data_IF_336320227311
#
_entry.id   IF_336320227311
#
_cell.length_a   1.000
_cell.length_b   1.000
_cell.length_c   1.000
_cell.angle_alpha   90.00
_cell.angle_beta   90.00
_cell.angle_gamma   90.00
#
_symmetry.space_group_name_H-M   'P 1'
#
loop_
_entity.id
_entity.type
_entity.pdbx_description
1 polymer ?
#
# COMPACT_ATOMS: atom_id res chain seq x y z
N UNK A 1 -12.03 22.24 0.17
CA UNK A 1 -10.09 21.83 0.51
C UNK A 1 -10.10 20.68 0.74
N UNK A 2 -10.75 19.71 1.26
CA UNK A 2 -10.60 18.41 1.50
C UNK A 2 -10.54 17.80 0.32
N UNK A 3 -11.58 18.28 -0.81
CA UNK A 3 -11.49 16.90 -2.54
C UNK A 3 -10.26 17.15 -3.04
N UNK A 4 -9.55 18.73 -2.48
CA UNK A 4 -8.11 18.68 -3.08
C UNK A 4 -6.86 17.99 -2.28
N UNK A 5 -6.85 17.57 -1.35
CA UNK A 5 -6.28 17.06 -0.29
C UNK A 5 -6.50 15.39 -0.91
N UNK A 6 -7.91 15.11 -0.86
CA UNK A 6 -7.87 13.64 -1.19
C UNK A 6 -6.98 13.88 -3.01
N UNK A 7 -7.49 14.52 -3.63
CA UNK A 7 -6.65 14.36 -5.12
C UNK A 7 -5.46 14.46 -5.41
N UNK A 8 -4.73 15.14 -4.05
CA UNK A 8 -3.70 15.18 -4.30
C UNK A 8 -2.94 13.90 -3.72
N UNK A 9 -3.57 13.14 -2.56
CA UNK A 9 -3.37 11.72 -1.95
C UNK A 9 -3.56 10.40 -3.03
N UNK A 10 -4.77 11.04 -4.26
CA UNK A 10 -4.38 10.19 -5.47
C UNK A 10 -3.50 9.89 -6.32
N UNK A 11 -2.71 11.05 -6.34
CA UNK A 11 -1.65 11.19 -7.01
C UNK A 11 -0.51 9.81 -6.19
N UNK A 12 -0.41 10.99 -4.60
CA UNK A 12 0.14 10.11 -4.23
C UNK A 12 0.31 8.52 -4.55
N UNK A 13 -1.08 7.95 -4.42
CA UNK A 13 -1.61 6.94 -4.90
C UNK A 13 -1.32 5.77 -6.17
N UNK A 14 -0.95 6.82 -7.38
CA UNK A 14 -0.29 6.98 -8.73
C UNK A 14 0.22 6.37 -8.75
N UNK A 15 1.94 7.17 -8.04
CA UNK A 15 3.17 6.69 -7.99
C UNK A 15 3.55 5.87 -6.95
N UNK A 16 2.94 5.43 -6.17
CA UNK A 16 2.88 3.92 -6.19
C UNK A 16 2.75 2.37 -7.06
N UNK A 17 1.74 2.62 -7.67
CA UNK A 17 1.59 1.96 -8.69
C UNK A 17 2.52 1.59 -9.87
N UNK A 18 2.89 2.91 -10.26
CA UNK A 18 3.71 3.52 -11.72
C UNK A 18 4.66 2.71 -11.65
N UNK A 19 5.73 2.31 -10.68
CA UNK A 19 7.16 1.72 -11.09
C UNK A 19 7.13 0.60 -11.59
N UNK A 20 6.57 -0.22 -10.64
CA UNK A 20 6.39 -1.68 -10.59
C UNK A 20 6.10 -2.04 -12.25
N UNK A 21 4.97 -1.68 -13.01
CA UNK A 21 4.80 -1.46 -14.39
C UNK A 21 5.66 -1.02 -15.22
N UNK A 22 6.90 -0.47 -15.56
CA UNK A 22 8.01 0.25 -15.75
C UNK A 22 9.05 -0.81 -15.19
N UNK A 23 9.25 -2.01 -14.62
CA UNK A 23 10.28 -2.64 -14.39
C UNK A 23 11.07 -3.44 -15.68
N UNK A 24 10.15 -3.98 -16.57
CA UNK A 24 11.01 -4.29 -17.57
C UNK A 24 11.59 -3.35 -18.60
N UNK A 25 11.18 -2.35 -18.50
CA UNK A 25 11.91 -1.03 -19.53
C UNK A 25 13.37 -0.86 -18.17
N UNK A 26 13.03 -0.76 -17.62
CA UNK A 26 14.13 -0.20 -16.05
C UNK A 26 15.36 -1.26 -15.97
N UNK A 27 14.83 -2.18 -16.07
CA UNK A 27 15.64 -3.56 -16.09
C UNK A 27 16.47 -3.91 -17.26
N UNK A 28 15.74 -4.00 -18.10
CA UNK A 28 16.71 -3.52 -19.83
C UNK A 28 17.86 -2.47 -19.91
N UNK A 29 16.72 -1.23 -19.30
CA UNK A 29 18.22 -0.16 -19.39
C UNK A 29 19.33 -0.19 -18.89
N UNK A 30 19.39 -0.84 -17.53
CA UNK A 30 20.24 -1.03 -16.48
C UNK A 30 21.10 -2.35 -16.46
N UNK A 31 20.60 -3.58 -16.83
CA UNK A 31 20.82 -4.68 -16.93
C UNK A 31 20.88 -5.16 -15.52
N UNK A 32 20.05 -5.13 -14.55
CA UNK A 32 19.36 -5.62 -13.23
C UNK A 32 18.58 -6.98 -13.08
N UNK A 33 19.47 -7.19 -12.47
CA UNK A 33 18.41 -8.67 -12.33
C UNK A 33 17.41 -8.44 -11.60
N UNK A 34 16.34 -9.51 -11.81
CA UNK A 34 14.82 -9.65 -11.38
C UNK A 34 14.43 -9.33 -9.92
N UNK A 35 15.06 -10.08 -9.10
CA UNK A 35 15.74 -9.88 -7.73
C UNK A 35 15.62 -8.05 -7.28
N UNK A 36 16.93 -7.83 -7.92
CA UNK A 36 17.49 -6.01 -7.85
C UNK A 36 16.04 -5.22 -7.91
N UNK A 37 15.16 -5.55 -9.15
CA UNK A 37 14.35 -4.76 -9.74
C UNK A 37 13.06 -5.00 -8.81
N UNK A 38 12.78 -5.97 -8.58
CA UNK A 38 11.66 -6.46 -7.43
C UNK A 38 12.44 -5.89 -6.13
N UNK A 39 12.99 -5.39 -5.88
CA UNK A 39 13.82 -4.67 -4.56
C UNK A 39 13.46 -3.16 -4.37
N UNK A 40 13.51 -2.58 -5.57
CA UNK A 40 13.50 -1.09 -5.96
C UNK A 40 11.95 -1.16 -6.35
N UNK A 41 11.39 -1.91 -6.74
CA UNK A 41 9.35 -1.84 -6.31
C UNK A 41 9.29 -1.57 -5.00
N UNK A 42 9.55 -2.28 -4.48
CA UNK A 42 8.93 -2.68 -3.06
C UNK A 42 9.61 -1.37 -2.26
N UNK A 43 10.93 -1.12 -2.26
CA UNK A 43 11.66 -0.51 -0.82
C UNK A 43 11.25 0.61 -0.60
N UNK A 44 10.22 1.38 -1.52
CA UNK A 44 9.64 2.75 -1.08
C UNK A 44 8.32 2.34 0.31
N UNK A 45 8.59 1.49 0.87
CA UNK A 45 7.74 0.87 1.65
C UNK A 45 8.51 0.65 2.93
N UNK A 46 10.14 0.49 2.79
CA UNK A 46 11.21 0.59 3.61
C UNK A 46 10.82 2.08 4.61
N UNK A 47 10.80 3.20 3.28
CA UNK A 47 10.52 4.46 3.64
C UNK A 47 9.30 4.82 4.22
N UNK A 48 8.02 4.36 3.99
CA UNK A 48 6.93 4.37 4.57
C UNK A 48 6.97 4.17 6.22
N UNK A 49 7.69 2.91 6.22
CA UNK A 49 8.06 2.25 7.70
C UNK A 49 8.67 3.13 8.76
N UNK A 50 9.16 3.78 8.14
CA UNK A 50 10.45 4.35 8.60
C UNK A 50 9.82 6.00 9.14
N UNK A 51 8.83 6.65 8.56
CA UNK A 51 8.74 7.81 7.77
C UNK A 51 7.65 8.07 9.35
N UNK A 52 6.91 7.30 10.25
CA UNK A 52 5.86 7.66 11.14
C UNK A 52 6.63 8.41 12.28
N UNK A 53 7.66 8.44 12.72
CA UNK A 53 8.22 8.93 14.07
C UNK A 53 8.66 9.95 13.67
N UNK A 54 9.23 10.61 12.23
CA UNK A 54 10.28 11.71 12.01
C UNK A 54 9.20 12.85 11.92
N UNK A 55 7.80 12.24 10.69
CA UNK A 55 6.33 12.97 10.60
C UNK A 55 5.45 13.39 12.07
N UNK A 56 5.66 12.65 13.13
CA UNK A 56 5.01 12.89 14.25
C UNK A 56 6.06 14.00 14.87
N UNK A 57 7.60 14.19 15.13
CA UNK A 57 8.02 15.08 15.35
C UNK A 57 8.06 16.59 14.56
N UNK A 58 7.69 16.42 13.60
CA UNK A 58 7.58 17.76 12.17
C UNK A 58 6.50 18.04 12.68
N UNK A 59 5.57 17.28 13.03
CA UNK A 59 3.73 17.87 13.17
C UNK A 59 3.78 18.84 14.55
N UNK A 60 4.71 18.15 15.65
CA UNK A 60 5.18 19.12 17.05
C UNK A 60 5.48 21.11 16.46
N UNK A 61 6.59 20.99 15.13
CA UNK A 61 7.45 21.78 14.97
C UNK A 61 6.67 22.70 13.85
N UNK A 62 5.93 22.46 12.99
CA UNK A 62 5.63 22.80 12.01
C UNK A 62 4.11 22.38 11.31
N UNK A 63 4.12 23.65 10.31
CA UNK A 63 2.46 23.54 10.72
C UNK A 63 1.89 22.51 9.57
N UNK A 64 0.51 21.34 9.65
CA UNK A 64 -0.06 20.16 8.73
C UNK A 64 -0.11 20.33 7.52
N UNK A 65 -0.15 21.86 7.14
CA UNK A 65 -0.06 21.60 5.54
C UNK A 65 1.17 22.09 5.02
N UNK A 66 2.41 22.77 5.78
CA UNK A 66 3.63 22.35 5.47
C UNK A 66 4.07 21.20 5.49
N UNK A 67 4.24 20.33 6.35
CA UNK A 67 4.68 18.67 6.14
C UNK A 67 3.87 18.24 5.30
N UNK A 68 2.40 18.73 5.30
CA UNK A 68 1.92 17.53 3.68
C UNK A 68 2.65 18.57 2.49
N UNK A 69 2.55 19.18 2.03
CA UNK A 69 3.36 19.74 1.19
C UNK A 69 4.73 19.50 1.06
N UNK A 70 5.77 19.29 1.95
CA UNK A 70 7.23 18.37 2.36
C UNK A 70 6.51 17.25 1.69
N UNK A 71 6.17 16.57 2.44
CA UNK A 71 5.82 14.89 1.92
C UNK A 71 5.75 14.88 0.22
N UNK A 72 4.82 16.14 -0.50
CA UNK A 72 4.79 16.17 -1.85
C UNK A 72 6.03 16.22 -1.79
N UNK A 73 6.55 17.13 -1.97
CA UNK A 73 7.53 17.40 -2.34
C UNK A 73 8.79 16.70 -2.64
N UNK A 74 8.90 15.61 -1.78
CA UNK A 74 9.72 14.87 -1.66
C UNK A 74 9.50 13.64 -2.53
N UNK A 75 8.43 13.45 -2.12
CA UNK A 75 8.48 12.04 -2.96
C UNK A 75 7.97 12.35 -4.46
N UNK A 76 7.90 13.68 -5.31
CA UNK A 76 7.42 13.70 -6.49
C UNK A 76 8.82 14.51 -6.79
N UNK A 77 9.88 14.51 -5.79
CA UNK A 77 11.23 15.04 -6.43
C UNK A 77 11.97 13.32 -6.28
N UNK A 78 12.35 12.35 -5.65
CA UNK A 78 12.73 11.29 -5.67
C UNK A 78 11.50 10.54 -6.68
N UNK A 79 10.55 10.42 -7.49
CA UNK A 79 9.96 10.30 -8.72
C UNK A 79 10.67 10.55 -9.99
N UNK A 80 11.61 11.53 -9.70
CA UNK A 80 11.73 12.93 -11.05
C UNK A 80 13.24 12.18 -10.87
N UNK A 81 13.71 12.34 -9.94
CA UNK A 81 15.50 11.82 -9.65
C UNK A 81 15.80 10.56 -10.44
N UNK A 82 14.26 9.44 -9.99
CA UNK A 82 14.89 8.12 -10.34
C UNK A 82 15.39 8.14 -11.84
N UNK A 83 14.56 9.14 -12.80
CA UNK A 83 14.77 9.10 -13.87
C UNK A 83 15.67 9.64 -14.94
N UNK A 84 16.71 10.05 -13.70
CA UNK A 84 18.25 10.18 -14.28
C UNK A 84 19.42 9.45 -13.23
N UNK A 85 18.82 8.65 -12.59
CA UNK A 85 19.13 7.70 -11.74
C UNK A 85 21.23 7.21 -12.54
N UNK A 86 21.84 6.92 -11.92
CA UNK A 86 23.18 6.54 -13.02
C UNK A 86 23.17 4.60 -12.53
N UNK A 87 22.57 4.86 -11.34
CA UNK A 87 22.53 3.26 -11.09
C UNK A 87 21.81 2.51 -9.94
N UNK A 88 21.83 1.29 -9.51
CA UNK A 88 20.95 0.51 -8.60
C UNK A 88 20.62 1.63 -7.34
N UNK A 89 22.22 2.26 -6.82
CA UNK A 89 22.41 2.49 -5.58
C UNK A 89 21.52 4.36 -5.51
N UNK A 90 21.77 5.07 -6.48
CA UNK A 90 20.49 5.90 -6.86
C UNK A 90 19.56 6.12 -6.86
N UNK A 91 18.79 4.99 -7.86
CA UNK A 91 17.32 4.28 -7.49
C UNK A 91 16.71 3.97 -6.54
N UNK A 92 17.86 3.41 -5.50
CA UNK A 92 17.39 2.46 -4.20
C UNK A 92 16.69 3.85 -3.27
N UNK A 93 17.89 5.19 -3.38
CA UNK A 93 18.02 6.21 -1.90
C UNK A 93 16.76 7.52 -2.86
N UNK A 94 15.95 7.16 -4.19
CA UNK A 94 15.56 7.73 -4.62
C UNK A 94 13.75 7.24 -4.13
N UNK A 95 14.03 5.69 -4.44
CA UNK A 95 12.72 5.20 -4.09
C UNK A 95 12.39 5.08 -2.35
N UNK A 96 13.18 4.67 -2.04
CA UNK A 96 12.88 4.89 -0.07
C UNK A 96 12.64 6.58 0.04
N UNK A 97 13.22 7.23 -0.40
CA UNK A 97 13.37 8.88 0.16
C UNK A 97 11.25 9.04 -0.55
N UNK A 98 10.80 8.24 -1.76
CA UNK A 98 9.52 8.85 -2.03
C UNK A 98 9.03 7.85 -1.20
N UNK A 99 8.95 6.96 -0.61
CA UNK A 99 7.67 6.30 0.41
C UNK A 99 7.85 7.05 1.83
N UNK A 100 9.02 7.48 2.24
CA UNK A 100 8.82 8.78 3.17
C UNK A 100 7.98 9.63 2.90
N UNK A 101 8.06 10.46 1.65
CA UNK A 101 6.97 11.57 1.23
C UNK A 101 5.96 11.36 1.29
N UNK A 102 5.50 10.07 0.75
CA UNK A 102 4.44 9.49 0.79
C UNK A 102 3.60 9.32 2.00
N UNK A 103 4.29 8.94 3.04
CA UNK A 103 3.68 8.24 4.13
C UNK A 103 3.72 9.64 5.14
N UNK A 104 4.70 10.47 4.90
CA UNK A 104 4.29 11.51 5.93
C UNK A 104 2.76 12.54 4.84
N UNK A 105 2.69 12.55 3.70
CA UNK A 105 1.38 12.91 3.32
C UNK A 105 0.36 12.43 4.20
N UNK A 106 -0.08 11.01 4.03
CA UNK A 106 -0.79 10.16 4.51
C UNK A 106 -1.38 9.92 5.59
N UNK A 107 0.19 10.33 6.69
CA UNK A 107 -0.13 10.99 8.10
C UNK A 107 -0.81 12.25 8.23
N UNK A 108 -0.34 13.02 7.97
CA UNK A 108 -1.01 14.29 7.69
C UNK A 108 -2.39 14.48 7.44
N UNK A 109 -2.73 14.10 6.00
CA UNK A 109 -3.93 13.50 5.43
C UNK A 109 -5.25 13.14 6.46
N UNK A 110 -4.64 12.24 7.06
CA UNK A 110 -5.58 11.17 8.56
C UNK A 110 -5.31 12.43 9.47
N UNK A 111 -4.64 12.51 9.97
CA UNK A 111 -4.57 14.19 10.89
C UNK A 111 -5.57 14.76 10.77
N UNK A 112 -5.38 15.24 9.70
CA UNK A 112 -6.55 16.70 9.19
C UNK A 112 -7.88 16.42 9.45
N UNK A 113 -7.73 14.80 8.53
CA UNK A 113 -9.23 14.30 8.21
C UNK A 113 -10.59 13.92 9.97
N UNK A 114 -9.40 13.60 10.68
CA UNK A 114 -10.51 13.19 12.17
C UNK A 114 -10.66 14.37 13.20
N UNK A 115 -9.20 15.05 12.75
CA UNK A 115 -9.49 16.61 13.62
C UNK A 115 -11.17 17.13 13.06
N UNK A 116 -10.85 17.71 11.97
CA UNK A 116 -11.75 18.20 11.29
C UNK A 116 -13.29 17.90 11.09
N UNK A 117 -13.02 16.40 11.21
CA UNK A 117 -14.35 15.89 10.79
C UNK A 117 -15.00 14.81 11.55
N UNK A 118 -14.81 15.52 13.44
CA UNK A 118 -15.19 14.88 14.17
C UNK A 118 -16.32 14.14 14.75
N UNK A 119 -17.79 14.70 13.69
CA UNK A 119 -18.84 13.96 13.39
C UNK A 119 -18.82 12.56 12.89
N UNK A 120 -18.05 12.36 11.62
CA UNK A 120 -18.27 11.98 10.69
C UNK A 120 -16.73 11.54 10.50
N UNK A 121 -15.69 11.04 10.82
CA UNK A 121 -14.65 10.38 11.54
C UNK A 121 -14.63 9.32 10.55
N UNK A 122 -15.25 8.85 10.11
CA UNK A 122 -15.48 7.52 9.61
C UNK A 122 -15.15 7.64 7.92
N UNK A 123 -16.38 8.45 7.55
CA UNK A 123 -16.34 8.97 6.38
C UNK A 123 -15.45 9.67 5.93
N UNK A 124 -15.13 10.57 6.38
CA UNK A 124 -13.67 11.21 6.24
C UNK A 124 -12.36 10.17 5.66
N UNK A 125 -12.10 9.39 6.82
CA UNK A 125 -11.35 8.09 6.14
C UNK A 125 -11.88 7.12 5.41
N UNK A 126 -12.63 6.61 5.14
CA UNK A 126 -13.31 6.12 4.12
C UNK A 126 -13.08 6.67 2.36
N UNK A 127 -13.50 8.25 2.39
CA UNK A 127 -12.87 9.03 1.37
C UNK A 127 -11.21 9.01 1.04
N UNK A 128 -10.29 9.18 1.80
CA UNK A 128 -9.04 8.71 2.03
C UNK A 128 -8.90 7.15 1.04
N UNK A 129 -9.52 6.78 2.05
CA UNK A 129 -9.40 5.30 1.41
C UNK A 129 -10.18 5.17 -0.82
N UNK A 130 -11.26 5.51 -0.70
CA UNK A 130 -11.94 5.53 -2.18
C UNK A 130 -10.65 6.62 -2.75
N UNK A 131 -10.42 7.89 -2.53
CA UNK A 131 -8.98 8.22 -3.40
C UNK A 131 -7.81 7.45 -3.65
N UNK A 132 -7.25 6.58 -2.75
CA UNK A 132 -6.57 5.62 -3.01
C UNK A 132 -6.44 4.69 -3.92
N UNK A 133 -7.75 3.91 -4.19
CA UNK A 133 -8.78 3.30 -5.04
C UNK A 133 -8.59 4.02 -6.46
N UNK A 134 -9.48 5.07 -6.49
CA UNK A 134 -9.15 6.11 -7.81
C UNK A 134 -7.60 5.75 -8.37
N UNK A 135 -6.44 6.48 -7.57
CA UNK A 135 -5.07 6.32 -7.48
C UNK A 135 -4.95 5.09 -7.99
N UNK A 136 -4.82 4.21 -7.54
CA UNK A 136 -4.70 2.45 -7.74
C UNK A 136 -5.16 2.20 -9.29
N UNK A 137 -5.83 2.55 -9.68
CA UNK A 137 -7.16 2.64 -11.34
C UNK A 137 -6.40 3.19 -12.51
N UNK A 138 -6.30 4.53 -11.97
CA UNK A 138 -6.11 5.16 -12.63
C UNK A 138 -4.44 5.11 -13.16
N UNK A 139 -3.58 5.00 -12.09
CA UNK A 139 -1.92 4.92 -12.38
C UNK A 139 -1.74 3.74 -13.72
N UNK A 140 -2.28 2.38 -13.18
CA UNK A 140 -1.48 1.94 -14.64
C UNK A 140 -1.65 1.86 -15.58
N UNK A 141 -3.08 2.72 -15.65
CA UNK A 141 -3.94 2.39 -16.91
C UNK A 141 -3.12 3.68 -18.10
N UNK A 142 -2.82 5.00 -17.03
CA UNK A 142 -1.90 6.14 -17.60
C UNK A 142 -0.38 5.91 -17.96
N UNK A 143 0.04 4.92 -17.10
CA UNK A 143 1.39 4.82 -17.41
C UNK A 143 1.50 3.84 -18.07
N UNK A 144 0.50 3.14 -18.34
CA UNK A 144 0.61 1.92 -19.77
C UNK A 144 0.52 2.52 -20.69
N UNK A 145 -0.71 3.44 -21.18
CA UNK A 145 -0.87 4.33 -22.43
C UNK A 145 0.39 5.21 -22.42
N UNK A 146 1.23 6.32 -21.61
CA UNK A 146 2.36 6.39 -21.61
C UNK A 146 3.28 6.29 -22.14
N UNK A 147 3.86 4.97 -21.47
CA UNK A 147 4.93 3.79 -21.82
C UNK A 147 4.63 3.43 -23.34
N UNK A 148 3.45 3.15 -23.08
CA UNK A 148 3.34 2.44 -25.02
C UNK A 148 3.20 3.34 -26.41
N UNK A 149 2.59 4.75 -25.48
CA UNK A 149 2.68 5.87 -26.71
C UNK A 149 4.15 6.56 -27.01
N UNK A 150 5.20 6.21 -25.73
CA UNK A 150 6.61 7.22 -25.88
C UNK A 150 7.87 6.14 -25.88
N UNK A 151 7.51 5.17 -25.29
CA UNK A 151 8.08 3.79 -25.72
C UNK A 151 9.63 4.23 -24.64
N UNK A 152 8.74 4.64 -23.90
CA UNK A 152 10.21 5.64 -22.97
C UNK A 152 9.52 5.25 -21.06
N UNK A 153 10.43 5.13 -20.45
CA UNK A 153 9.58 4.96 -19.20
C UNK A 153 9.63 5.92 -18.25
N UNK A 154 10.85 7.11 -18.73
CA UNK A 154 11.00 8.12 -18.47
C UNK A 154 9.27 9.28 -18.04
N UNK A 155 9.08 8.82 -19.25
CA UNK A 155 7.56 9.60 -19.78
C UNK A 155 6.77 9.57 -18.72
N UNK A 156 6.29 8.30 -18.61
CA UNK A 156 5.51 8.43 -16.90
C UNK A 156 5.83 8.68 -15.74
N UNK A 157 7.03 8.80 -15.80
CA UNK A 157 7.55 8.73 -14.43
C UNK A 157 7.83 10.81 -14.01
N UNK A 158 7.92 11.21 -15.27
CA UNK A 158 8.09 12.91 -15.64
C UNK A 158 6.58 13.49 -15.22
N UNK A 159 5.66 12.63 -15.96
CA UNK A 159 4.40 12.90 -15.93
C UNK A 159 3.53 13.39 -14.22
N UNK A 160 3.78 11.87 -13.43
CA UNK A 160 3.79 11.92 -12.08
C UNK A 160 4.28 12.68 -11.14
N UNK A 161 5.89 12.81 -11.41
CA UNK A 161 6.39 13.78 -10.66
C UNK A 161 5.65 15.22 -10.56
N UNK A 162 5.59 15.62 -11.93
CA UNK A 162 5.24 16.87 -12.05
C UNK A 162 3.65 17.23 -11.59
N UNK A 163 3.24 16.29 -11.76
CA UNK A 163 1.89 16.26 -11.38
C UNK A 163 1.56 16.46 -9.46
N UNK A 164 2.85 15.93 -8.70
CA UNK A 164 2.82 16.32 -7.19
C UNK A 164 2.99 17.73 -7.11
N UNK A 165 4.37 17.78 -8.10
CA UNK A 165 4.39 19.72 -7.81
C UNK A 165 3.37 20.86 -7.91
N UNK A 166 2.36 20.30 -8.85
CA UNK A 166 1.65 20.47 -9.54
C UNK A 166 0.32 20.88 -8.39
N UNK A 167 0.14 19.70 -7.87
CA UNK A 167 -0.50 19.45 -6.80
C UNK A 167 -0.39 19.95 -5.18
N UNK A 168 1.09 20.17 -5.09
CA UNK A 168 1.84 21.27 -3.88
C UNK A 168 1.46 22.71 -4.34
N UNK A 169 1.06 23.07 -5.93
CA UNK A 169 1.28 24.35 -6.16
C UNK A 169 -0.58 24.88 -5.68
N UNK A 170 -1.61 23.56 -6.05
CA UNK A 170 -3.07 24.24 -6.33
C UNK A 170 -2.99 23.95 -4.77
N UNK A 171 -2.76 22.84 -3.51
CA UNK A 171 -3.10 22.92 -2.15
C UNK A 171 -2.60 24.82 -1.71
N UNK A 172 -1.11 24.93 -2.09
CA UNK A 172 -0.99 26.41 -1.88
C UNK A 172 -2.16 27.45 -1.93
N UNK A 173 -2.34 27.59 -2.88
CA UNK A 173 -3.64 28.34 -3.30
C UNK A 173 -5.12 28.10 -2.46
N UNK A 174 -5.27 27.05 -2.01
CA UNK A 174 -6.99 26.75 -2.40
C UNK A 174 -7.18 25.87 -1.16
N UNK A 175 -6.06 25.34 -0.28
CA UNK A 175 -6.16 24.85 1.03
C UNK A 175 -6.34 25.85 2.07
N UNK A 176 -6.90 26.96 2.70
CA UNK A 176 -6.15 27.59 3.98
C UNK A 176 -6.14 26.48 5.50
N UNK A 177 -4.83 27.48 5.81
CA UNK A 177 -4.67 27.05 6.79
C UNK A 177 -5.38 27.06 7.93
N UNK A 178 -6.73 27.74 8.67
CA UNK A 178 -7.58 27.30 9.32
C UNK A 178 -8.22 25.84 9.23
N UNK A 179 -8.12 25.27 7.77
CA UNK A 179 -8.97 24.13 7.66
C UNK A 179 -7.43 22.64 8.27
N UNK A 180 -6.79 22.83 7.52
CA UNK A 180 -5.27 21.93 7.90
C UNK A 180 -5.21 21.66 9.40
N UNK A 181 -5.25 23.26 10.21
CA UNK A 181 -4.49 23.33 11.70
C UNK A 181 -5.77 23.40 12.63
N UNK A 182 -7.11 22.93 12.14
CA UNK A 182 -8.04 22.75 13.28
C UNK A 182 -7.65 22.24 14.52
N UNK A 183 -8.26 22.59 15.79
CA UNK A 183 -7.60 22.22 17.61
C UNK A 183 -7.77 20.38 16.96
N UNK A 184 -6.84 19.84 18.11
CA UNK A 184 -6.92 18.31 18.26
C UNK A 184 -7.75 18.26 19.85
N UNK A 185 -8.74 17.62 19.14
CA UNK A 185 -10.19 17.24 19.71
C UNK A 185 -9.31 16.18 20.67
N UNK A 186 -8.97 16.34 22.03
CA UNK A 186 -8.79 14.90 22.62
C UNK A 186 -9.87 14.93 23.16
N UNK A 187 -9.97 13.12 22.95
CA UNK A 187 -11.21 12.05 23.35
C UNK A 187 -10.61 11.83 24.63
N UNK A 188 -11.32 11.75 25.53
CA UNK A 188 -11.17 10.83 26.79
C UNK A 188 -12.06 9.19 25.95
N UNK A 189 -11.14 8.73 25.31
CA UNK A 189 -11.51 7.02 25.23
C UNK A 189 -11.91 6.57 26.29
N UNK A 190 -13.15 5.82 26.88
CA UNK A 190 -13.62 5.26 27.67
C UNK A 190 -12.71 3.72 27.27
N UNK A 191 -11.80 3.45 28.16
CA UNK A 191 -11.30 1.85 28.21
C UNK A 191 -11.90 0.82 28.16
N UNK A 192 -11.70 0.46 26.91
CA UNK A 192 -12.56 -0.84 26.23
C UNK A 192 -11.76 -1.81 26.23
N UNK A 193 -12.55 -2.77 26.49
CA UNK A 193 -11.33 -4.20 27.03
C UNK A 193 -10.13 -4.50 25.98
N UNK A 194 -9.40 -5.29 26.16
CA UNK A 194 -8.42 -5.74 25.35
C UNK A 194 -7.07 -6.38 26.19
N UNK A 195 -5.98 -6.35 25.71
CA UNK A 195 -4.61 -6.61 26.57
C UNK A 195 -3.93 -5.52 27.20
N UNK A 196 -3.76 -5.58 28.54
CA UNK A 196 -3.21 -4.41 29.32
C UNK A 196 -1.61 -4.59 28.66
N UNK A 197 -1.06 -5.53 27.92
CA UNK A 197 0.60 -5.24 27.59
C UNK A 197 0.40 -5.30 25.90
N UNK A 198 1.46 -5.15 25.41
CA UNK A 198 1.61 -5.35 23.99
C UNK A 198 2.64 -5.98 23.73
N UNK A 199 2.39 -7.29 24.13
CA UNK A 199 2.99 -8.79 24.26
C UNK A 199 1.66 -9.83 24.84
N UNK A 200 0.88 -10.21 23.69
CA UNK A 200 -0.04 -11.02 24.35
C UNK A 200 -0.47 -12.25 22.85
N UNK A 201 -1.21 -12.96 22.76
CA UNK A 201 -1.32 -14.08 22.12
C UNK A 201 -1.87 -13.25 20.53
N UNK A 202 -2.93 -12.45 21.04
CA UNK A 202 -3.62 -12.00 19.34
C UNK A 202 -2.37 -10.72 18.81
N UNK A 203 -1.67 -9.74 19.96
CA UNK A 203 -0.80 -9.14 18.86
C UNK A 203 0.40 -9.81 17.94
N UNK A 204 0.53 -10.70 19.13
CA UNK A 204 1.87 -11.80 18.43
C UNK A 204 1.93 -12.36 17.16
N UNK A 205 0.09 -13.13 17.18
CA UNK A 205 -0.14 -13.63 16.37
C UNK A 205 -0.50 -12.49 14.74
N UNK A 206 -1.26 -11.60 14.77
CA UNK A 206 -1.62 -10.77 14.13
C UNK A 206 -0.17 -9.70 13.98
N UNK A 207 0.97 -9.61 14.28
CA UNK A 207 1.97 -9.22 13.74
C UNK A 207 3.08 -10.04 12.78
N UNK A 208 2.72 -11.39 13.08
CA UNK A 208 3.01 -12.06 12.11
C UNK A 208 2.20 -12.29 11.52
N UNK A 209 0.92 -12.13 11.16
CA UNK A 209 0.11 -12.24 10.06
C UNK A 209 0.72 -10.47 9.03
N UNK A 210 0.47 -9.85 9.72
CA UNK A 210 1.27 -8.38 9.09
C UNK A 210 1.99 -8.35 8.36
N UNK A 211 3.39 -9.60 8.98
CA UNK A 211 4.63 -9.69 7.96
C UNK A 211 4.31 -10.65 6.67
N UNK A 212 3.22 -11.73 7.08
CA UNK A 212 3.07 -12.15 6.00
C UNK A 212 2.72 -11.45 5.04
N UNK A 213 1.08 -11.00 5.89
CA UNK A 213 0.85 -10.06 4.63
C UNK A 213 1.12 -8.85 3.95
N UNK A 214 2.52 -8.08 4.42
CA UNK A 214 3.71 -7.77 3.91
C UNK A 214 3.97 -8.30 2.52
N UNK A 215 4.67 -9.22 2.75
CA UNK A 215 5.34 -9.96 1.86
C UNK A 215 3.64 -10.60 0.59
N UNK A 216 3.09 -10.78 0.97
CA UNK A 216 2.00 -11.19 0.21
C UNK A 216 1.94 -10.01 -0.73
N UNK A 217 1.20 -9.35 -0.10
CA UNK A 217 0.35 -7.63 -1.00
C UNK A 217 1.44 -7.15 -1.85
N UNK A 218 3.20 -6.97 -1.20
CA UNK A 218 3.39 -5.95 -1.85
C UNK A 218 4.61 -7.09 -2.74
N UNK A 219 4.52 -8.67 -2.60
CA UNK A 219 4.91 -9.27 -3.61
C UNK A 219 4.00 -9.22 -5.11
N UNK A 220 2.95 -9.41 -4.61
CA UNK A 220 1.84 -9.23 -5.86
C UNK A 220 2.48 -7.30 -6.54
N UNK A 221 2.19 -6.86 -5.62
CA UNK A 221 2.18 -5.52 -5.94
C UNK A 221 3.55 -4.94 -7.02
N UNK A 222 4.60 -5.27 -6.49
CA UNK A 222 5.48 -5.13 -6.97
C UNK A 222 6.04 -6.01 -7.80
N UNK A 223 5.56 -7.26 -8.32
CA UNK A 223 6.34 -7.99 -9.07
C UNK A 223 4.91 -8.17 -10.33
N UNK A 224 3.93 -8.26 -9.81
CA UNK A 224 2.65 -9.12 -10.66
C UNK A 224 2.46 -8.20 -12.30
N UNK A 225 2.97 -6.88 -12.04
CA UNK A 225 2.75 -6.54 -13.40
C UNK A 225 3.99 -6.82 -14.35
N UNK A 226 5.38 -7.52 -13.82
CA UNK A 226 6.48 -8.05 -14.45
C UNK A 226 6.11 -8.75 -14.93
N UNK A 227 5.63 -9.90 -14.12
CA UNK A 227 4.84 -11.46 -14.58
C UNK A 227 3.47 -11.36 -16.04
N UNK A 228 3.15 -10.35 -15.51
CA UNK A 228 2.03 -10.46 -16.88
C UNK A 228 3.17 -9.86 -17.77
N UNK A 229 3.94 -8.75 -17.95
CA UNK A 229 4.88 -8.48 -19.48
C UNK A 229 5.75 -9.52 -20.16
N UNK A 230 6.62 -9.65 -18.69
CA UNK A 230 7.54 -11.01 -18.98
C UNK A 230 7.24 -12.40 -19.49
N UNK A 231 6.17 -12.83 -18.20
CA UNK A 231 5.80 -14.14 -17.87
C UNK A 231 4.65 -14.47 -19.20
N UNK A 232 3.73 -13.89 -19.38
CA UNK A 232 2.42 -13.74 -20.03
C UNK A 232 2.42 -13.34 -21.24
N UNK A 233 3.75 -12.41 -21.69
CA UNK A 233 3.92 -11.50 -22.80
C UNK A 233 2.65 -10.68 -22.83
N UNK A 234 2.25 -9.87 -21.99
CA UNK A 234 0.90 -8.82 -22.21
C UNK A 234 1.79 -7.61 -22.50
N UNK A 235 1.09 -6.62 -23.50
CA UNK A 235 1.96 -5.55 -23.29
C UNK A 235 1.46 -4.25 -22.06
N UNK A 236 2.34 -3.64 -21.87
CA UNK A 236 2.28 -2.37 -21.35
C UNK A 236 1.01 -1.74 -20.68
N UNK A 237 -0.10 -1.69 -22.11
CA UNK A 237 -1.46 -1.37 -21.92
C UNK A 237 -2.27 -2.01 -21.17
N UNK A 238 -2.23 -3.30 -21.35
CA UNK A 238 -3.14 -4.91 -21.08
C UNK A 238 -2.58 -5.05 -19.72
N UNK A 239 -1.44 -5.08 -19.29
CA UNK A 239 -0.87 -5.02 -18.23
C UNK A 239 -1.60 -4.18 -16.98
N UNK A 240 -1.11 -2.54 -17.64
CA UNK A 240 -2.02 -1.52 -16.82
C UNK A 240 -3.66 -1.72 -16.62
N UNK A 241 -3.77 -2.15 -17.38
CA UNK A 241 -5.08 -2.63 -17.16
C UNK A 241 -5.67 -3.86 -16.48
N UNK A 242 -5.31 -4.66 -16.49
CA UNK A 242 -5.19 -6.04 -15.31
C UNK A 242 -5.00 -5.39 -14.14
N UNK A 243 -3.74 -4.58 -13.67
CA UNK A 243 -3.58 -4.12 -12.63
C UNK A 243 -4.87 -3.23 -11.72
N UNK A 244 -5.50 -2.33 -13.09
CA UNK A 244 -6.55 -1.02 -12.55
C UNK A 244 -7.64 -1.91 -12.02
N UNK A 245 -8.02 -3.28 -12.46
CA UNK A 245 -8.97 -3.78 -11.85
C UNK A 245 -8.70 -4.49 -10.29
N UNK A 246 -7.09 -4.67 -10.32
CA UNK A 246 -7.26 -4.32 -8.55
C UNK A 246 -7.10 -3.29 -7.69
N UNK A 247 -7.08 -2.25 -8.37
CA UNK A 247 -7.48 -0.61 -7.54
C UNK A 247 -9.28 -0.80 -7.39
N UNK A 248 -9.75 -1.76 -8.67
CA UNK A 248 -10.93 -1.30 -8.34
C UNK A 248 -11.87 -2.37 -7.23
N UNK A 249 -11.11 -3.69 -7.04
CA UNK A 249 -11.33 -4.41 -5.85
C UNK A 249 -11.16 -3.77 -4.97
N UNK A 250 -9.96 -3.27 -4.37
CA UNK A 250 -9.35 -2.33 -3.53
C UNK A 250 -10.45 -1.38 -2.70
N UNK A 251 -11.40 -0.92 -3.75
CA UNK A 251 -12.33 0.43 -3.34
C UNK A 251 -13.31 -0.98 -2.36
N UNK A 252 -13.75 -2.14 -2.41
CA UNK A 252 -14.51 -2.84 -1.37
C UNK A 252 -14.37 -2.86 0.01
N UNK A 253 -12.72 -2.21 0.36
CA UNK A 253 -12.42 -1.92 1.83
C UNK A 253 -13.45 -1.41 2.76
N UNK A 254 -14.70 -1.03 2.23
CA UNK A 254 -15.47 -0.33 3.06
C UNK A 254 -16.46 -1.65 3.51
N UNK A 255 -16.69 -2.42 2.02
CA UNK A 255 -17.17 -3.53 3.05
C UNK A 255 -16.63 -4.67 4.00
N UNK A 256 -15.29 -4.67 3.55
CA UNK A 256 -14.78 -5.34 4.58
C UNK A 256 -13.92 -4.67 5.18
N UNK A 257 -14.24 -3.56 5.85
CA UNK A 257 -14.59 -2.99 7.19
C UNK A 257 -15.51 -3.53 8.38
N UNK A 258 -16.48 -3.27 7.17
CA UNK A 258 -18.06 -3.61 7.89
C UNK A 258 -18.07 -5.53 8.45
N UNK A 259 -17.20 -6.38 7.29
CA UNK A 259 -17.50 -7.88 7.90
C UNK A 259 -16.58 -7.95 8.73
N UNK A 260 -15.61 -7.37 9.10
CA UNK A 260 -14.47 -7.31 9.96
C UNK A 260 -15.21 -6.66 11.49
N UNK A 261 -16.40 -5.86 11.84
CA UNK A 261 -16.82 -5.84 12.42
C UNK A 261 -17.85 -6.27 12.90
N UNK A 262 -18.30 -7.29 11.94
CA UNK A 262 -19.55 -7.92 12.44
C UNK A 262 -19.59 -9.78 12.57
N UNK A 263 -18.01 -10.22 11.81
CA UNK A 263 -17.75 -11.18 12.45
C UNK A 263 -16.64 -11.47 12.97
N UNK A 264 -15.98 -12.84 14.01
CA UNK A 264 -15.26 -13.14 14.68
C UNK A 264 -14.11 -12.57 13.70
N UNK A 265 -12.91 -11.49 14.45
CA UNK A 265 -11.85 -11.96 13.89
C UNK A 265 -11.14 -13.14 13.11
N UNK A 266 -11.59 -14.13 13.90
CA UNK A 266 -10.58 -15.42 13.75
C UNK A 266 -11.15 -16.25 11.90
N UNK A 267 -12.62 -15.68 12.09
CA UNK A 267 -13.33 -16.03 10.80
C UNK A 267 -13.23 -15.52 9.81
N UNK A 268 -12.96 -14.23 9.91
CA UNK A 268 -12.56 -13.14 8.97
C UNK A 268 -11.34 -13.23 8.28
N UNK A 269 -10.38 -13.61 9.12
CA UNK A 269 -9.07 -13.19 8.48
C UNK A 269 -8.56 -14.65 8.17
N UNK A 270 -8.96 -15.64 9.08
CA UNK A 270 -8.66 -17.43 8.52
C UNK A 270 -9.47 -18.04 6.87
N UNK A 271 -10.91 -16.93 6.81
CA UNK A 271 -11.22 -17.37 5.48
C UNK A 271 -11.27 -16.53 4.07
N UNK A 272 -10.73 -15.19 4.30
CA UNK A 272 -9.78 -14.51 3.83
C UNK A 272 -8.30 -15.18 3.18
N UNK A 273 -7.47 -15.04 4.30
CA UNK A 273 -6.46 -15.52 3.86
C UNK A 273 -6.16 -16.76 2.99
N UNK A 274 -7.24 -18.25 3.34
CA UNK A 274 -7.17 -19.35 2.45
C UNK A 274 -7.93 -18.85 1.34
N UNK A 275 -9.09 -18.05 0.95
CA UNK A 275 -9.42 -17.60 -0.10
C UNK A 275 -8.13 -16.76 -0.96
N UNK A 276 -6.93 -15.97 -0.38
CA UNK A 276 -6.24 -15.14 -0.70
C UNK A 276 -5.12 -16.33 -1.38
N UNK A 277 -4.85 -17.85 -0.34
CA UNK A 277 -4.13 -18.56 -1.36
C UNK A 277 -4.34 -19.24 -2.84
N UNK A 278 -5.65 -19.56 -2.66
CA UNK A 278 -6.63 -19.81 -3.71
C UNK A 278 -6.33 -19.25 -4.66
N UNK A 279 -6.70 -17.45 -4.62
CA UNK A 279 -6.53 -16.62 -5.66
C UNK A 279 -4.91 -16.56 -6.42
N UNK A 280 -4.09 -16.70 -5.27
CA UNK A 280 -2.39 -16.40 -5.67
C UNK A 280 -2.27 -17.34 -6.35
N UNK A 281 -2.81 -18.47 -5.78
CA UNK A 281 -2.46 -19.94 -6.75
C UNK A 281 -3.14 -19.78 -8.46
N UNK A 282 -4.19 -19.44 -8.57
CA UNK A 282 -4.53 -19.01 -9.88
C UNK A 282 -4.47 -17.98 -10.56
N UNK A 283 -3.78 -17.18 -9.63
CA UNK A 283 -2.95 -15.73 -10.45
C UNK A 283 -1.90 -16.23 -11.27
N UNK A 284 -0.82 -17.21 -10.89
CA UNK A 284 0.13 -17.53 -11.36
C UNK A 284 0.22 -19.02 -12.31
N UNK A 285 -1.14 -19.99 -12.33
CA UNK A 285 -1.19 -21.80 -12.53
C UNK A 285 -2.41 -21.19 -13.42
N UNK A 286 -2.81 -20.40 -13.04
CA UNK A 286 -4.44 -20.37 -14.17
C UNK A 286 -4.08 -19.50 -15.44
N UNK A 287 -5.34 -20.07 -15.99
CA UNK A 287 -5.56 -19.04 -17.59
C UNK A 287 -4.79 -17.87 -17.78
N UNK A 288 -3.60 -17.64 -18.83
CA UNK A 288 -2.80 -16.45 -19.02
C UNK A 288 -3.71 -15.37 -19.83
N UNK A 289 -4.92 -16.00 -20.55
CA UNK A 289 -5.93 -15.07 -20.92
C UNK A 289 -6.53 -13.58 -20.08
N UNK A 290 -6.71 -12.34 -21.00
CA UNK A 290 -6.29 -11.22 -20.32
C UNK A 290 -7.69 -11.05 -19.35
N UNK A 291 -9.41 -11.67 -19.76
CA UNK A 291 -10.34 -11.79 -19.34
C UNK A 291 -9.97 -12.72 -17.34
N UNK A 292 -9.66 -13.80 -17.47
CA UNK A 292 -8.97 -14.27 -16.41
C UNK A 292 -8.28 -13.37 -15.30
N UNK A 293 -7.32 -12.86 -15.90
CA UNK A 293 -6.18 -12.20 -15.08
C UNK A 293 -7.09 -10.87 -14.60
N UNK A 294 -8.18 -10.40 -15.38
CA UNK A 294 -8.34 -9.05 -14.70
C UNK A 294 -9.85 -9.53 -13.46
N UNK A 295 -9.98 -10.48 -13.86
CA UNK A 295 -11.15 -11.24 -12.79
C UNK A 295 -10.55 -11.26 -11.57
N UNK A 296 -9.13 -12.10 -11.95
CA UNK A 296 -7.92 -12.56 -10.73
C UNK A 296 -7.77 -11.38 -9.83
N UNK A 297 -7.39 -10.13 -10.87
CA UNK A 297 -6.47 -9.22 -9.69
C UNK A 297 -7.94 -8.39 -9.58
N UNK A 298 -9.14 -8.42 -9.85
CA UNK A 298 -10.39 -7.41 -8.97
C UNK A 298 -10.25 -8.28 -7.46
N UNK A 299 -10.24 -9.64 -7.23
CA UNK A 299 -10.76 -10.83 -6.70
C UNK A 299 -9.73 -10.37 -5.77
N UNK A 300 -8.43 -10.19 -6.39
CA UNK A 300 -7.70 -10.16 -5.25
C UNK A 300 -7.04 -8.74 -4.72
N UNK A 301 -7.56 -7.95 -5.10
CA UNK A 301 -8.03 -6.22 -4.66
C UNK A 301 -9.23 -6.70 -3.47
N UNK A 302 -10.12 -7.25 -4.02
CA UNK A 302 -11.11 -7.02 -2.96
C UNK A 302 -11.42 -8.10 -1.80
N UNK A 303 -10.03 -9.31 -1.91
CA UNK A 303 -9.72 -10.10 -0.58
C UNK A 303 -8.67 -9.41 0.18
N UNK A 304 -7.41 -9.18 -0.68
CA UNK A 304 -5.92 -8.67 -0.03
C UNK A 304 -6.55 -7.67 0.40
N UNK A 305 -6.68 -6.04 -0.11
CA UNK A 305 -6.61 -4.74 0.18
C UNK A 305 -7.87 -4.45 0.56
N UNK A 306 -9.32 -4.92 0.46
CA UNK A 306 -10.45 -4.84 0.29
C UNK A 306 -10.44 -5.35 2.33
N UNK A 307 -10.55 -6.46 2.39
CA UNK A 307 -10.77 -7.17 3.19
C UNK A 307 -9.37 -7.32 4.82
N UNK A 308 -8.20 -8.33 4.02
CA UNK A 308 -7.40 -8.79 4.85
C UNK A 308 -6.36 -7.64 5.17
N UNK A 309 -6.04 -6.06 4.73
CA UNK A 309 -5.55 -5.11 5.02
C UNK A 309 -6.19 -4.23 6.13
N UNK A 310 -7.29 -4.25 5.35
CA UNK A 310 -7.60 -3.08 7.04
C UNK A 310 -8.34 -4.46 7.85
N UNK A 311 -8.75 -5.13 8.08
CA UNK A 311 -9.00 -5.63 9.32
C UNK A 311 -8.12 -6.29 10.22
N UNK A 312 -6.75 -6.58 9.48
CA UNK A 312 -5.38 -6.48 10.49
C UNK A 312 -4.92 -5.13 11.36
N UNK A 313 -5.30 -3.78 10.05
CA UNK A 313 -5.07 -2.82 10.70
C UNK A 313 -6.07 -2.66 12.23
N UNK A 314 -7.19 -3.04 11.90
CA UNK A 314 -8.09 -2.64 12.95
C UNK A 314 -8.14 -3.81 14.19
N UNK A 315 -7.88 -4.92 14.03
CA UNK A 315 -7.57 -6.25 14.91
C UNK A 315 -6.28 -5.96 15.68
N UNK A 316 -5.64 -5.13 15.21
CA UNK A 316 -4.22 -4.53 15.85
C UNK A 316 -4.78 -3.52 17.16
N UNK A 317 -5.43 -2.46 16.69
CA UNK A 317 -6.12 -2.08 17.51
C UNK A 317 -7.38 -2.52 18.78
N UNK A 318 -8.22 -3.92 17.43
CA UNK A 318 -8.92 -4.40 19.33
C UNK A 318 -8.05 -5.33 19.55
N UNK A 319 -7.16 -5.53 19.54
CA UNK A 319 -6.35 -6.38 20.27
C UNK A 319 -5.38 -5.80 21.50
N UNK A 320 -5.61 -4.87 21.77
CA UNK A 320 -5.04 -3.75 22.93
C UNK A 320 -6.12 -2.88 23.61
N UNK A 321 -5.38 -2.27 24.93
CA UNK A 321 -6.56 -1.67 25.07
C UNK A 321 -6.55 0.08 24.91
N UNK A 322 -7.57 1.07 24.70
CA UNK A 322 -8.04 2.07 24.04
C UNK A 322 -6.18 3.16 24.24
N UNK A 323 -5.82 2.75 25.70
CA UNK A 323 -4.70 3.57 25.66
C UNK A 323 -3.22 3.00 24.91
N UNK A 324 -3.20 2.03 24.57
CA UNK A 324 -2.21 1.44 23.33
C UNK A 324 -2.53 1.52 22.37
N UNK A 325 -3.65 1.76 22.07
CA UNK A 325 -3.88 2.03 20.21
C UNK A 325 -3.26 2.43 19.28
N UNK A 326 -2.27 3.92 19.60
CA UNK A 326 -1.46 4.41 19.04
C UNK A 326 -0.20 2.89 19.05
N UNK A 327 0.45 2.70 19.89
CA UNK A 327 1.41 1.55 19.75
C UNK A 327 1.08 0.41 18.75
N UNK A 328 -0.42 -0.33 19.26
CA UNK A 328 -0.89 -1.16 18.31
C UNK A 328 -1.10 -0.69 16.77
N UNK A 329 -1.65 0.64 16.07
CA UNK A 329 -1.11 1.06 15.14
C UNK A 329 0.45 0.80 14.27
N UNK A 330 1.04 1.46 15.06
CA UNK A 330 2.38 1.71 15.12
C UNK A 330 3.28 0.30 14.82
N UNK A 331 2.56 -0.71 15.37
CA UNK A 331 3.42 -2.28 15.13
C UNK A 331 2.52 -2.82 14.21
N UNK A 332 1.51 -2.62 13.65
CA UNK A 332 1.15 -2.66 12.47
C UNK A 332 1.82 -2.25 11.04
N UNK A 333 2.34 -1.28 11.26
CA UNK A 333 2.59 -0.22 10.61
C UNK A 333 3.79 -0.94 9.75
N UNK A 334 4.67 -0.63 10.94
CA UNK A 334 5.67 -1.40 10.95
C UNK A 334 6.17 -2.97 10.38
N UNK A 335 5.35 -4.03 10.98
CA UNK A 335 4.96 -5.30 10.57
C UNK A 335 5.40 -5.59 9.10
N UNK A 336 3.51 -4.60 8.86
CA UNK A 336 3.26 -4.77 6.76
C UNK A 336 4.29 -4.09 6.59
N UNK A 337 4.54 -2.51 6.76
CA UNK A 337 5.78 -2.35 5.66
C UNK A 337 6.74 -2.62 5.71
N UNK A 338 7.29 -3.26 6.59
CA UNK A 338 8.63 -3.69 7.05
C UNK A 338 9.41 -4.80 6.35
N UNK A 339 8.41 -5.53 5.81
CA UNK A 339 8.40 -6.83 5.31
C UNK A 339 7.97 -6.87 4.03
N UNK A 340 7.03 -5.77 3.77
CA UNK A 340 6.99 -5.08 2.19
C UNK A 340 7.93 -5.09 1.55
N UNK A 341 8.79 -4.22 1.93
CA UNK A 341 10.15 -4.06 1.11
C UNK A 341 11.05 -4.55 0.85
N UNK A 342 11.10 -5.92 1.03
CA UNK A 342 11.63 -6.93 0.75
C UNK A 342 10.86 -7.84 0.03
N UNK A 343 9.22 -7.47 -0.49
CA UNK A 343 8.77 -8.83 -1.04
C UNK A 343 8.99 -9.01 -2.54
N UNK A 344 9.47 -7.47 -3.02
CA UNK A 344 9.40 -7.68 -4.31
C UNK A 344 10.93 -8.54 -4.74
N UNK A 345 11.89 -8.30 -4.21
CA UNK A 345 13.36 -9.41 -4.04
C UNK A 345 13.30 -10.64 -3.70
N UNK A 346 12.20 -10.98 -2.88
CA UNK A 346 11.72 -12.69 -2.60
C UNK A 346 11.48 -13.32 -4.15
N UNK A 347 10.36 -12.36 -4.47
CA UNK A 347 9.38 -13.07 -5.39
C UNK A 347 10.24 -13.04 -7.19
N UNK A 348 11.54 -11.69 -7.24
CA UNK A 348 11.94 -12.05 -8.40
C UNK A 348 13.43 -12.72 -7.97
N UNK A 349 13.87 -12.79 -6.90
CA UNK A 349 14.54 -14.18 -6.27
C UNK A 349 14.20 -15.90 -6.73
N UNK A 350 13.24 -16.18 -6.33
CA UNK A 350 12.70 -17.63 -6.55
C UNK A 350 12.18 -17.45 -8.11
N UNK A 351 11.54 -16.60 -8.66
CA UNK A 351 11.40 -16.69 -10.41
C UNK A 351 12.36 -16.65 -10.90
N UNK A 352 13.51 -16.17 -10.57
CA UNK A 352 14.80 -16.17 -11.43
C UNK A 352 15.57 -17.79 -10.87
N UNK A 353 15.11 -18.36 -10.12
CA UNK A 353 15.54 -19.95 -9.98
C UNK A 353 14.85 -20.76 -10.20
N UNK A 354 13.66 -20.87 -9.88
CA UNK A 354 12.09 -21.38 -10.10
C UNK A 354 10.86 -21.15 -11.04
N UNK A 355 11.32 -20.07 -11.72
CA UNK A 355 10.11 -19.70 -12.65
C UNK A 355 9.40 -19.02 -11.51
N UNK A 356 8.21 -18.28 -12.67
CA UNK A 356 7.42 -17.21 -11.85
C UNK A 356 6.17 -17.89 -11.06
N UNK A 357 5.80 -19.40 -11.68
CA UNK A 357 4.43 -20.28 -10.73
C UNK A 357 5.27 -20.52 -9.54
N UNK A 358 6.50 -20.89 -9.30
CA UNK A 358 7.14 -21.25 -8.10
C UNK A 358 7.00 -19.95 -7.05
N UNK A 359 7.27 -18.85 -7.44
CA UNK A 359 7.57 -17.85 -6.90
C UNK A 359 6.00 -17.16 -6.35
N UNK A 360 5.11 -17.32 -7.21
CA UNK A 360 3.38 -17.06 -7.01
C UNK A 360 3.33 -18.01 -5.87
N UNK A 361 3.48 -19.70 -5.84
CA UNK A 361 3.49 -20.53 -5.34
C UNK A 361 3.76 -20.54 -3.59
N UNK A 362 5.21 -20.15 -3.88
CA UNK A 362 5.79 -19.92 -2.31
C UNK A 362 5.44 -18.98 -1.83
N UNK A 363 5.28 -17.57 -2.25
CA UNK A 363 5.37 -16.63 -1.47
C UNK A 363 3.86 -15.66 -1.18
N UNK A 364 3.18 -16.02 -2.58
CA UNK A 364 1.83 -15.78 -2.58
C UNK A 364 0.74 -16.89 -1.85
N UNK A 365 0.65 -18.08 -2.36
CA UNK A 365 -0.28 -18.66 -1.78
C UNK A 365 0.28 -19.55 -0.76
N UNK A 366 1.42 -19.98 -0.64
CA UNK A 366 1.89 -20.96 0.64
C UNK A 366 1.93 -19.97 2.16
N UNK A 367 2.20 -18.64 1.86
CA UNK A 367 2.22 -17.79 2.60
C UNK A 367 1.28 -17.54 3.45
N UNK A 368 -0.08 -17.21 2.21
CA UNK A 368 -1.19 -17.04 2.66
C UNK A 368 -2.04 -18.35 3.83
N UNK A 369 -1.39 -19.10 3.16
CA UNK A 369 -2.29 -20.20 3.78
C UNK A 369 -1.53 -20.60 5.18
N UNK A 370 -0.69 -20.20 5.48
CA UNK A 370 0.57 -20.20 7.38
C UNK A 370 -0.72 -19.19 7.84
N UNK A 371 -0.61 -17.86 7.07
CA UNK A 371 -1.54 -16.66 7.42
C UNK A 371 -2.99 -17.56 8.05
N UNK A 372 -3.87 -17.92 7.31
CA UNK A 372 -4.78 -18.23 7.53
C UNK A 372 -5.00 -19.35 8.59
N UNK A 373 -4.07 -20.47 8.67
CA UNK A 373 -3.86 -21.29 9.87
C UNK A 373 -3.54 -20.36 10.80
N UNK A 374 -2.62 -19.72 11.12
CA UNK A 374 -2.35 -18.67 12.07
C UNK A 374 -4.07 -17.86 12.91
N UNK A 375 -4.58 -17.57 12.20
CA UNK A 375 -5.87 -16.68 11.87
C UNK A 375 -7.09 -17.74 13.14
N UNK A 376 -6.85 -19.08 12.60
CA UNK A 376 -7.40 -20.06 13.39
C UNK A 376 -6.93 -19.86 14.97
N UNK A 377 -5.71 -19.23 15.17
CA UNK A 377 -5.32 -19.91 16.74
C UNK A 377 -5.27 -18.19 17.69
N UNK A 378 -6.32 -17.07 17.05
CA UNK A 378 -7.09 -16.02 17.49
C UNK A 378 -7.91 -16.15 18.71
N UNK A 379 -7.62 -15.55 20.25
CA UNK A 379 -8.95 -15.53 20.90
C UNK A 379 -9.48 -14.85 20.47
N UNK A 380 -10.64 -14.38 19.59
CA UNK A 380 -11.48 -13.35 20.26
C UNK A 380 -12.22 -12.68 20.92
N UNK A 381 -12.39 -13.23 22.16
CA UNK A 381 -12.77 -13.26 23.28
C UNK A 381 -12.07 -12.32 24.38
N UNK A 382 -10.51 -11.98 24.20
CA UNK A 382 -9.80 -11.58 24.42
C UNK A 382 -9.38 -9.75 23.99
N UNK A 383 -9.92 -9.93 22.51
CA UNK A 383 -10.14 -8.46 21.85
C UNK A 383 -11.28 -7.47 22.29
N UNK A 384 -11.19 -6.33 21.89
CA UNK A 384 -12.66 -5.47 22.29
C UNK A 384 -13.37 -5.02 21.01
#
# INVERSE_FOLDING_TARGET
MFGVLLASYAINAMDRQLFPLLVPEVRRRYGFSLAGVGFLSTVFTLGMALAGVPTGYLLVRFSRKTVMQAGIALFSAGTLLTIIARGFPDMLIYRAATGIGEAMQLTVLITIAVNYFVSNRSAALGAINFSFGLGAIVSPILGGALLGANRSWQAPMAAFGLLGFLAIAVIAVSVAPWFTEGETVTYERKDRGGAPTLVNRNTVLLTVMSLIGGLVLYGYLGMYPTFLREGLGYSPAAAGTVMSFYGLGAIGSIAGGWLGDRFSPRLVLSSTFFCAAALGYLLFHGSGAFIPQAILSFLWGLIVSGVIYVNLAGYHAKALRSSLAGRASGIFVTSLYGSAAVAGYLVGWIATRAGWTTAGEIQISLLSLIAGGLALALQPNQMS
#
